data_IF_627510203246
#
_entry.id   IF_627510203246
#
_cell.length_a   1.000
_cell.length_b   1.000
_cell.length_c   1.000
_cell.angle_alpha   90.00
_cell.angle_beta   90.00
_cell.angle_gamma   90.00
#
_symmetry.space_group_name_H-M   'P 1'
#
loop_
_entity.id
_entity.type
_entity.pdbx_description
1 polymer ?
#
# COMPACT_ATOMS: atom_id res chain seq x y z
N UNK A 1 -72.44 -0.89 -2.05
CA UNK A 1 -71.28 -1.18 -1.37
C UNK A 1 -69.63 -1.13 -2.00
N UNK A 2 -69.81 -0.69 -3.48
CA UNK A 2 -68.55 -0.57 -3.96
C UNK A 2 -67.69 1.06 -4.60
N UNK A 3 -68.04 2.04 -3.60
CA UNK A 3 -67.71 3.29 -4.02
C UNK A 3 -66.76 4.10 -2.95
N UNK A 4 -66.20 2.97 -1.98
CA UNK A 4 -65.35 3.63 -0.94
C UNK A 4 -63.83 3.37 -1.22
N UNK A 5 -63.62 2.39 -2.30
CA UNK A 5 -62.45 1.83 -2.36
C UNK A 5 -61.29 2.61 -3.17
N UNK A 6 -62.27 3.29 -4.29
CA UNK A 6 -61.41 4.05 -5.23
C UNK A 6 -60.67 5.88 -5.11
N UNK A 7 -61.04 5.98 -3.51
CA UNK A 7 -60.73 7.22 -3.33
C UNK A 7 -59.03 7.19 -2.38
N UNK A 8 -58.93 6.53 -1.79
CA UNK A 8 -57.52 5.32 -0.99
C UNK A 8 -56.21 5.57 -1.77
N UNK A 9 -56.50 5.37 -3.42
CA UNK A 9 -55.22 5.12 -4.05
C UNK A 9 -54.63 6.42 -4.87
N UNK A 10 -55.22 8.09 -4.69
CA UNK A 10 -54.83 8.81 -5.39
C UNK A 10 -53.66 10.06 -4.42
N UNK A 11 -54.03 9.61 -3.11
CA UNK A 11 -53.31 10.08 -1.94
C UNK A 11 -51.64 9.93 -1.60
N UNK A 12 -50.55 9.15 -2.53
CA UNK A 12 -49.82 8.48 -2.25
C UNK A 12 -48.49 8.97 -3.65
N UNK A 13 -48.86 10.04 -4.48
CA UNK A 13 -47.89 10.21 -5.34
C UNK A 13 -47.37 11.90 -5.60
N UNK A 14 -47.75 11.98 -4.42
CA UNK A 14 -46.46 13.60 -4.26
C UNK A 14 -45.86 13.35 -2.65
N UNK A 15 -45.07 12.67 -2.64
CA UNK A 15 -43.73 12.23 -1.76
C UNK A 15 -42.81 13.03 -2.26
N UNK A 16 -42.57 14.06 -2.59
CA UNK A 16 -41.03 15.02 -2.93
C UNK A 16 -39.77 13.77 -2.86
N UNK A 17 -39.09 13.70 -3.58
CA UNK A 17 -37.80 13.71 -3.26
C UNK A 17 -37.09 14.58 -2.80
N UNK A 18 -37.22 14.92 -1.35
CA UNK A 18 -36.18 15.90 -0.68
C UNK A 18 -34.88 15.20 -0.67
N UNK A 19 -33.77 15.64 -1.93
CA UNK A 19 -32.69 15.53 -1.74
C UNK A 19 -31.59 15.57 -0.27
N UNK A 20 -31.52 14.00 0.15
CA UNK A 20 -30.94 14.47 1.60
C UNK A 20 -29.20 14.81 1.33
N UNK A 21 -29.35 15.94 1.99
CA UNK A 21 -27.62 16.57 1.48
C UNK A 21 -26.90 14.86 2.79
N UNK A 22 -26.22 14.15 1.64
CA UNK A 22 -25.15 13.47 2.66
C UNK A 22 -24.69 14.06 2.93
N UNK A 23 -24.75 14.06 4.73
CA UNK A 23 -24.59 14.38 5.75
C UNK A 23 -22.64 13.95 6.13
N UNK A 24 -21.54 14.21 5.72
CA UNK A 24 -20.27 13.64 5.80
C UNK A 24 -20.98 12.91 6.70
N UNK A 25 -20.06 11.31 6.92
CA UNK A 25 -20.18 10.15 7.79
C UNK A 25 -19.40 11.33 9.14
N UNK A 26 -19.75 10.63 10.48
CA UNK A 26 -19.02 11.20 11.67
C UNK A 26 -17.80 10.57 11.19
N UNK A 27 -17.62 10.12 10.75
CA UNK A 27 -15.87 9.13 11.05
C UNK A 27 -14.91 10.21 9.92
N UNK A 28 -15.63 10.69 9.00
CA UNK A 28 -14.53 11.38 8.16
C UNK A 28 -14.54 13.09 9.27
N UNK A 29 -15.48 12.88 9.62
CA UNK A 29 -15.54 14.77 10.33
C UNK A 29 -14.49 14.47 12.10
N UNK A 30 -14.55 13.23 12.48
CA UNK A 30 -13.32 12.93 13.25
C UNK A 30 -12.35 12.66 12.76
N UNK A 31 -11.76 11.67 12.19
CA UNK A 31 -10.35 12.17 11.05
C UNK A 31 -10.18 13.71 10.33
N UNK A 32 -11.00 14.29 10.09
CA UNK A 32 -10.67 15.60 9.52
C UNK A 32 -10.12 16.42 11.26
N UNK A 33 -10.79 16.77 12.21
CA UNK A 33 -10.85 17.29 13.84
C UNK A 33 -9.72 16.58 14.13
N UNK A 34 -9.29 14.94 14.27
CA UNK A 34 -7.79 14.54 14.38
C UNK A 34 -6.33 15.12 13.92
N UNK A 35 -7.08 15.01 12.43
CA UNK A 35 -5.40 15.94 11.62
C UNK A 35 -5.12 17.70 11.91
N UNK A 36 -6.38 18.08 12.19
CA UNK A 36 -6.56 19.53 12.39
C UNK A 36 -5.67 19.66 13.90
N UNK A 37 -6.41 19.29 14.74
CA UNK A 37 -5.69 18.96 16.38
C UNK A 37 -3.89 18.73 16.39
N UNK A 38 -3.69 17.71 15.73
CA UNK A 38 -2.03 17.34 15.36
C UNK A 38 -1.37 18.70 14.93
N UNK A 39 -2.16 18.93 13.84
CA UNK A 39 -1.32 20.33 12.84
C UNK A 39 -1.57 21.52 13.83
N UNK A 40 -2.21 21.54 14.82
CA UNK A 40 -2.68 22.98 15.54
C UNK A 40 -1.79 22.69 16.96
N UNK A 41 -1.77 21.42 17.39
CA UNK A 41 -0.51 21.22 18.05
C UNK A 41 0.47 21.79 17.66
N UNK A 42 1.12 21.25 16.74
CA UNK A 42 2.72 21.32 16.14
C UNK A 42 2.94 22.47 15.92
N UNK A 43 2.00 23.27 15.15
CA UNK A 43 2.29 24.80 15.54
C UNK A 43 2.19 25.19 16.27
N UNK A 44 1.33 25.10 17.63
CA UNK A 44 1.50 25.98 19.15
C UNK A 44 2.79 25.59 19.68
N UNK A 45 3.10 24.49 19.66
CA UNK A 45 4.59 23.37 20.28
C UNK A 45 5.59 24.49 20.24
N UNK A 46 5.35 24.79 18.50
CA UNK A 46 7.09 25.19 17.66
C UNK A 46 6.61 27.22 17.97
N UNK A 47 5.40 27.59 17.71
CA UNK A 47 5.13 29.07 18.20
C UNK A 47 5.61 29.76 19.63
N UNK A 48 5.31 28.39 20.64
CA UNK A 48 5.70 28.74 22.00
C UNK A 48 6.78 28.43 22.19
N UNK A 49 8.17 28.10 21.59
CA UNK A 49 8.92 27.45 21.81
C UNK A 49 9.51 26.82 23.09
N UNK A 50 8.09 25.86 23.24
CA UNK A 50 8.61 24.51 23.90
C UNK A 50 9.40 23.99 23.69
N UNK A 51 9.78 23.62 22.93
CA UNK A 51 10.89 22.53 21.88
C UNK A 51 11.67 23.05 21.28
N UNK A 52 13.21 23.27 21.26
CA UNK A 52 14.21 23.58 20.44
C UNK A 52 14.03 23.98 19.06
N UNK A 53 14.07 24.52 17.90
CA UNK A 53 13.53 24.58 16.96
C UNK A 53 14.65 23.87 16.02
N UNK A 54 15.86 24.19 16.72
CA UNK A 54 16.31 23.31 15.59
C UNK A 54 16.74 21.49 15.85
N UNK A 55 15.69 20.84 16.55
CA UNK A 55 14.90 19.85 17.12
C UNK A 55 13.60 19.65 16.39
N UNK A 56 12.62 20.63 16.63
CA UNK A 56 11.67 20.33 15.72
C UNK A 56 10.88 21.78 15.38
N UNK A 57 11.23 21.60 13.61
CA UNK A 57 10.96 22.59 12.89
C UNK A 57 9.54 23.27 13.25
N UNK A 58 9.53 24.72 12.89
CA UNK A 58 8.06 25.16 12.36
C UNK A 58 7.20 24.50 10.86
N UNK A 59 6.01 24.33 10.75
CA UNK A 59 5.66 23.91 9.95
C UNK A 59 6.10 25.33 8.60
N UNK A 60 6.62 26.59 8.65
CA UNK A 60 6.99 27.31 7.95
C UNK A 60 8.06 27.01 7.47
N UNK A 61 9.08 26.43 8.17
CA UNK A 61 10.26 26.16 7.99
C UNK A 61 10.72 25.07 7.26
N UNK A 62 9.85 23.60 7.38
CA UNK A 62 9.32 22.43 6.66
C UNK A 62 8.83 22.73 5.40
N UNK A 63 7.42 23.93 5.10
CA UNK A 63 7.39 24.60 3.89
C UNK A 63 8.14 25.53 2.93
N UNK A 64 9.29 25.87 3.28
CA UNK A 64 10.24 26.79 3.03
C UNK A 64 11.58 25.66 2.54
N UNK A 65 11.80 24.74 3.08
CA UNK A 65 12.85 23.63 2.54
C UNK A 65 11.65 23.03 0.81
N UNK A 66 10.68 22.56 1.82
CA UNK A 66 10.33 22.04 0.28
C UNK A 66 10.49 23.06 -0.96
N UNK A 67 10.40 24.03 -0.40
CA UNK A 67 10.35 25.46 -1.71
C UNK A 67 11.61 25.21 -2.12
N UNK A 68 12.47 25.44 -1.25
CA UNK A 68 13.77 25.69 -1.31
C UNK A 68 14.05 24.37 -2.61
N UNK A 69 14.19 23.33 -1.99
CA UNK A 69 14.26 21.81 -3.06
C UNK A 69 13.80 21.59 -4.00
N UNK A 70 12.16 21.86 -4.24
CA UNK A 70 11.50 22.19 -5.12
C UNK A 70 12.31 22.95 -6.53
N UNK A 71 12.89 24.17 -5.94
CA UNK A 71 13.31 25.31 -7.27
C UNK A 71 14.74 24.65 -7.25
N UNK A 72 15.82 24.81 -6.16
CA UNK A 72 17.04 24.53 -6.61
C UNK A 72 17.76 22.98 -6.23
N UNK A 73 16.64 22.54 -5.79
CA UNK A 73 17.16 20.86 -6.15
C UNK A 73 17.97 20.87 -4.65
N UNK A 74 18.77 19.43 -4.21
CA UNK A 74 19.19 18.82 -3.10
C UNK A 74 20.48 18.37 -3.75
N UNK A 75 22.07 18.32 -3.49
CA UNK A 75 22.71 17.51 -4.21
C UNK A 75 22.63 17.13 -5.09
N UNK A 76 22.13 18.14 -6.24
CA UNK A 76 22.83 18.13 -7.85
C UNK A 76 21.52 17.65 -8.56
N UNK A 77 20.58 17.06 -7.69
CA UNK A 77 19.69 16.27 -8.17
C UNK A 77 17.81 17.44 -7.89
N UNK A 78 16.79 17.41 -8.29
CA UNK A 78 15.35 17.95 -8.18
C UNK A 78 15.05 17.11 -7.32
N UNK A 79 13.75 17.64 -6.46
CA UNK A 79 13.06 17.00 -5.73
C UNK A 79 12.46 15.76 -6.34
N UNK A 80 11.82 16.27 -7.62
CA UNK A 80 10.95 15.30 -8.57
C UNK A 80 11.93 13.51 -8.72
N UNK A 81 13.27 14.09 -9.12
CA UNK A 81 14.00 13.28 -9.45
C UNK A 81 14.38 12.17 -8.28
N UNK A 82 14.79 12.98 -6.93
CA UNK A 82 14.64 11.76 -5.60
C UNK A 82 13.29 10.96 -5.64
N UNK A 83 11.59 11.80 -5.47
CA UNK A 83 10.25 11.20 -5.76
C UNK A 83 10.78 10.12 -6.80
N UNK A 84 11.24 10.29 -8.10
CA UNK A 84 11.52 9.34 -9.38
C UNK A 84 12.22 8.07 -9.20
N UNK A 85 13.21 8.17 -8.22
CA UNK A 85 13.92 7.18 -8.17
C UNK A 85 13.58 6.39 -7.13
N UNK A 86 13.29 6.63 -6.42
CA UNK A 86 12.43 5.84 -5.27
C UNK A 86 10.82 5.00 -5.51
N UNK A 87 10.48 5.65 -6.81
CA UNK A 87 8.76 5.04 -7.26
C UNK A 87 9.68 4.04 -8.21
N UNK A 88 10.71 4.26 -8.91
CA UNK A 88 10.97 3.52 -9.88
C UNK A 88 11.45 2.40 -9.09
N UNK A 89 12.49 2.36 -8.74
CA UNK A 89 12.69 1.22 -7.48
C UNK A 89 11.62 0.47 -6.57
N UNK A 90 10.81 1.01 -6.38
CA UNK A 90 9.95 0.72 -5.78
C UNK A 90 8.62 -0.09 -6.75
N UNK A 91 8.20 0.65 -7.77
CA UNK A 91 6.87 0.11 -8.18
C UNK A 91 7.77 -1.30 -9.66
N UNK A 92 8.86 -1.16 -10.08
CA UNK A 92 9.53 -2.30 -10.86
C UNK A 92 9.50 -3.60 -9.81
N UNK A 93 10.23 -3.49 -8.44
CA UNK A 93 10.07 -4.46 -7.80
C UNK A 93 8.94 -5.33 -7.50
N UNK A 94 7.59 -4.29 -6.82
CA UNK A 94 6.86 -4.51 -6.43
C UNK A 94 5.92 -5.06 -7.65
N UNK A 95 6.10 -4.68 -9.22
CA UNK A 95 5.40 -5.76 -10.05
C UNK A 95 5.63 -6.89 -10.25
N UNK A 96 7.14 -6.79 -10.29
CA UNK A 96 7.58 -8.16 -10.76
C UNK A 96 6.93 -9.09 -9.76
N UNK A 97 7.46 -8.78 -8.53
CA UNK A 97 7.18 -9.54 -7.29
C UNK A 97 5.78 -10.08 -7.24
N UNK A 98 4.79 -9.01 -7.77
CA UNK A 98 3.56 -9.54 -7.88
C UNK A 98 3.12 -10.23 -9.08
N UNK A 99 3.82 -10.43 -10.22
CA UNK A 99 3.98 -11.23 -11.43
C UNK A 99 4.32 -12.60 -11.19
N UNK A 100 5.22 -12.68 -10.04
CA UNK A 100 5.96 -13.80 -9.39
C UNK A 100 5.15 -14.62 -8.58
N UNK A 101 4.96 -13.94 -7.73
CA UNK A 101 4.14 -14.45 -6.35
C UNK A 101 2.81 -14.87 -6.43
N UNK A 102 2.20 -14.19 -6.89
CA UNK A 102 0.51 -14.21 -7.31
C UNK A 102 0.23 -15.51 -7.95
N UNK A 103 0.89 -15.70 -9.07
CA UNK A 103 0.67 -17.59 -9.94
C UNK A 103 1.63 -18.15 -8.87
N UNK A 104 2.13 -18.07 -8.33
CA UNK A 104 3.49 -19.02 -7.22
C UNK A 104 2.47 -19.39 -5.87
N UNK A 105 1.88 -18.37 -5.48
CA UNK A 105 1.09 -18.37 -4.29
C UNK A 105 -0.25 -19.51 -4.68
N UNK A 106 -0.56 -19.37 -5.66
CA UNK A 106 -2.41 -19.69 -6.38
C UNK A 106 -1.48 -21.45 -6.45
N UNK A 107 -0.85 -21.63 -7.42
CA UNK A 107 -0.10 -22.66 -7.46
C UNK A 107 -0.09 -23.61 -6.20
N UNK A 108 0.98 -23.25 -5.44
CA UNK A 108 0.62 -23.48 -3.69
C UNK A 108 -0.41 -24.06 -2.82
N UNK A 109 -1.13 -22.94 -3.07
CA UNK A 109 -2.33 -23.08 -2.31
C UNK A 109 -3.59 -24.20 -3.03
N UNK A 110 -3.08 -24.30 -4.58
CA UNK A 110 -4.23 -25.70 -4.82
C UNK A 110 -3.32 -27.10 -4.71
N UNK A 111 -2.01 -26.88 -4.94
CA UNK A 111 -1.19 -28.41 -4.78
C UNK A 111 -0.05 -28.72 -3.60
N UNK A 112 -0.67 -29.39 -2.68
CA UNK A 112 0.11 -29.77 -1.72
C UNK A 112 1.79 -29.95 -1.82
N UNK A 113 2.00 -30.71 -3.00
CA UNK A 113 3.26 -31.20 -3.43
C UNK A 113 4.31 -29.91 -4.07
N UNK A 114 3.58 -28.91 -4.45
CA UNK A 114 3.97 -27.40 -5.20
C UNK A 114 4.32 -27.07 -4.11
N UNK A 115 3.50 -26.50 -2.78
CA UNK A 115 3.61 -25.94 -1.76
C UNK A 115 4.55 -26.26 -0.82
N UNK A 116 4.83 -28.04 -0.62
CA UNK A 116 6.09 -28.08 0.00
C UNK A 116 7.70 -28.23 -0.57
N UNK A 117 7.38 -27.59 -1.75
CA UNK A 117 8.53 -27.40 -2.48
C UNK A 117 9.35 -26.03 -1.78
N UNK A 118 7.84 -25.10 -2.13
CA UNK A 118 8.35 -23.61 -1.90
C UNK A 118 8.15 -22.72 -0.59
N UNK A 119 7.38 -23.16 0.18
CA UNK A 119 7.03 -23.31 1.23
C UNK A 119 8.25 -22.91 2.62
N UNK A 120 9.28 -23.89 2.64
CA UNK A 120 10.26 -24.16 3.85
C UNK A 120 11.57 -22.80 2.78
N UNK A 121 11.29 -22.84 1.66
CA UNK A 121 12.03 -22.04 1.23
C UNK A 121 11.96 -20.46 2.04
N UNK A 122 10.64 -20.06 1.73
CA UNK A 122 9.91 -18.45 2.20
C UNK A 122 9.72 -18.87 3.34
N UNK A 123 9.53 -19.82 4.44
CA UNK A 123 9.87 -19.36 5.73
C UNK A 123 10.89 -19.41 5.94
N UNK A 124 12.38 -20.18 5.69
CA UNK A 124 13.94 -19.39 6.25
C UNK A 124 14.16 -18.38 5.61
N UNK A 125 13.94 -17.49 4.39
CA UNK A 125 14.44 -16.21 4.47
C UNK A 125 12.92 -15.03 4.92
N UNK A 126 11.84 -14.96 5.26
CA UNK A 126 10.71 -13.99 5.66
C UNK A 126 10.92 -13.80 6.90
N UNK A 127 11.62 -14.26 8.13
CA UNK A 127 11.97 -13.91 9.23
C UNK A 127 13.33 -12.85 9.21
N UNK A 128 14.01 -12.93 8.38
CA UNK A 128 14.90 -12.09 8.29
C UNK A 128 14.84 -10.63 7.58
N UNK A 129 15.40 -9.81 8.46
CA UNK A 129 15.50 -8.82 8.19
C UNK A 129 15.69 -8.74 7.06
N UNK A 130 15.54 -7.58 6.06
CA UNK A 130 15.84 -7.27 4.59
C UNK A 130 17.12 -6.72 4.55
N UNK A 131 17.36 -5.96 5.23
CA UNK A 131 18.88 -5.35 5.19
C UNK A 131 20.25 -6.28 5.51
N UNK A 132 19.79 -7.25 6.79
CA UNK A 132 20.57 -8.69 6.88
C UNK A 132 21.53 -9.04 5.57
N UNK A 133 20.55 -9.25 4.74
CA UNK A 133 21.17 -9.78 3.19
C UNK A 133 21.25 -8.71 2.22
N UNK A 134 21.13 -7.92 2.21
CA UNK A 134 20.97 -6.46 1.49
C UNK A 134 22.69 -6.33 1.56
N UNK A 135 23.64 -6.34 1.93
CA UNK A 135 24.76 -6.50 1.73
C UNK A 135 25.58 -7.87 0.94
N UNK A 136 24.63 -8.71 1.15
CA UNK A 136 25.45 -10.02 0.04
C UNK A 136 24.37 -9.40 -1.64
N UNK A 137 23.60 -8.99 -1.56
CA UNK A 137 22.98 -8.65 -2.53
C UNK A 137 23.74 -7.29 -3.07
N UNK A 138 24.29 -6.47 -2.79
CA UNK A 138 24.83 -5.39 -3.32
C UNK A 138 26.61 -5.95 -3.78
N UNK A 139 27.16 -7.14 -2.94
CA UNK A 139 28.20 -7.64 -3.17
C UNK A 139 27.94 -8.21 -4.69
N UNK A 140 27.21 -9.09 -4.89
CA UNK A 140 26.88 -9.63 -6.14
C UNK A 140 26.49 -8.89 -7.23
N UNK A 141 25.02 -8.10 -7.03
CA UNK A 141 24.85 -6.96 -8.03
C UNK A 141 24.87 -5.82 -8.20
N UNK A 142 26.12 -5.58 -6.97
CA UNK A 142 26.61 -4.03 -7.05
C UNK A 142 25.83 -2.68 -6.35
N UNK A 143 26.21 -1.61 -6.28
CA UNK A 143 25.55 -0.97 -5.77
C UNK A 143 24.34 -0.20 -6.07
N UNK A 144 24.26 -0.18 -7.33
CA UNK A 144 23.50 0.38 -8.13
C UNK A 144 21.45 0.07 -7.81
N UNK A 145 20.85 0.23 -9.05
CA UNK A 145 19.45 -0.05 -8.68
C UNK A 145 19.11 -1.25 -8.28
N UNK A 146 20.16 -2.14 -9.05
CA UNK A 146 19.72 -3.56 -9.34
C UNK A 146 19.51 -4.42 -7.92
N UNK A 147 20.63 -4.16 -7.12
CA UNK A 147 20.87 -4.60 -5.62
C UNK A 147 19.44 -4.16 -4.86
N UNK A 148 19.10 -3.13 -4.87
CA UNK A 148 18.08 -2.43 -4.30
C UNK A 148 16.93 -3.38 -5.11
N UNK A 149 16.51 -2.85 -6.24
CA UNK A 149 15.39 -3.85 -6.79
C UNK A 149 15.14 -5.08 -6.42
N UNK A 150 16.23 -6.06 -6.49
CA UNK A 150 16.35 -7.59 -5.83
C UNK A 150 16.12 -7.44 -4.62
N UNK A 151 16.36 -6.97 -3.82
CA UNK A 151 16.10 -6.48 -2.11
C UNK A 151 14.50 -6.42 -1.64
N UNK A 152 14.12 -5.08 -2.58
CA UNK A 152 12.74 -4.96 -2.61
C UNK A 152 12.14 -6.27 -3.44
N UNK A 153 12.12 -6.61 -4.31
CA UNK A 153 11.25 -8.05 -4.53
C UNK A 153 11.35 -8.69 -3.81
N UNK A 154 12.10 -9.30 -2.91
CA UNK A 154 12.31 -10.54 -2.09
C UNK A 154 11.47 -9.49 -1.17
N UNK A 155 11.19 -8.72 -0.47
CA UNK A 155 10.77 -8.19 0.66
C UNK A 155 9.21 -7.97 0.25
N UNK A 156 8.79 -7.83 -1.01
CA UNK A 156 7.48 -7.77 -1.85
C UNK A 156 6.86 -9.02 -1.82
N UNK A 157 7.72 -10.23 -1.98
CA UNK A 157 7.60 -11.64 -2.99
C UNK A 157 6.90 -12.39 -1.49
N UNK A 158 7.44 -12.11 -0.46
CA UNK A 158 6.91 -13.24 0.70
C UNK A 158 5.63 -13.27 1.11
N UNK A 159 4.65 -11.49 1.51
CA UNK A 159 3.98 -11.14 1.92
C UNK A 159 2.63 -11.51 0.66
N UNK A 160 3.12 -11.43 -0.71
CA UNK A 160 2.26 -11.84 -2.12
C UNK A 160 2.21 -13.09 -1.97
N UNK A 161 2.82 -14.12 -1.98
CA UNK A 161 2.92 -15.50 -1.79
C UNK A 161 1.94 -16.24 -0.72
N UNK A 162 2.51 -15.91 0.54
CA UNK A 162 1.31 -15.91 1.98
C UNK A 162 0.31 -15.81 1.22
N UNK A 163 -0.27 -14.59 1.30
CA UNK A 163 -1.59 -14.33 1.37
C UNK A 163 -2.21 -14.89 -0.07
N UNK A 164 -1.72 -15.30 -0.81
CA UNK A 164 -2.66 -16.18 -2.24
C UNK A 164 -2.47 -17.32 -2.00
N UNK A 165 -1.34 -18.10 -0.98
CA UNK A 165 -1.45 -19.77 -0.82
C UNK A 165 -2.69 -19.45 0.40
N UNK A 166 -2.59 -18.58 1.17
CA UNK A 166 -3.71 -18.52 2.31
C UNK A 166 -5.49 -18.28 1.60
N UNK A 167 -5.22 -17.70 0.93
CA UNK A 167 -6.80 -17.47 0.16
C UNK A 167 -7.38 -18.76 -0.51
N UNK A 168 -6.59 -19.09 -1.82
CA UNK A 168 -6.76 -20.91 -2.19
C UNK A 168 -7.14 -21.51 -0.65
N UNK A 169 -6.61 -21.92 0.05
CA UNK A 169 -6.91 -22.77 0.96
C UNK A 169 -7.92 -22.28 2.06
N UNK A 170 -8.57 -21.03 1.85
CA UNK A 170 -10.07 -20.78 2.95
C UNK A 170 -10.88 -21.12 1.55
N UNK A 171 -10.18 -21.15 0.75
CA UNK A 171 -11.91 -21.26 -0.36
C UNK A 171 -12.98 -22.03 0.42
N UNK A 172 -14.28 -22.30 0.35
CA UNK A 172 -15.19 -23.22 1.14
C UNK A 172 -15.39 -24.68 -0.15
N UNK A 173 -14.77 -25.82 0.65
CA UNK A 173 -15.00 -26.59 -0.64
C UNK A 173 -16.21 -27.33 -0.77
N UNK A 174 -17.14 -27.04 -0.10
CA UNK A 174 -18.74 -27.19 -0.84
C UNK A 174 -18.73 -25.97 -2.26
N UNK A 175 -18.09 -25.00 -2.31
CA UNK A 175 -18.25 -24.58 -3.87
C UNK A 175 -17.69 -24.89 -5.04
N UNK A 176 -16.33 -25.65 -4.31
CA UNK A 176 -15.47 -26.55 -5.32
C UNK A 176 -16.15 -27.91 -5.88
N UNK A 177 -16.45 -28.76 -4.79
CA UNK A 177 -17.52 -29.72 -5.29
C UNK A 177 -19.18 -29.63 -5.40
N UNK A 178 -19.32 -28.88 -5.67
CA UNK A 178 -20.72 -28.17 -6.24
C UNK A 178 -20.42 -27.63 -7.53
N UNK A 179 -19.15 -27.00 -8.01
CA UNK A 179 -18.67 -27.19 -9.22
C UNK A 179 -18.38 -28.52 -10.20
N UNK A 180 -17.84 -29.38 -9.15
CA UNK A 180 -17.90 -30.85 -9.77
C UNK A 180 -18.72 -30.91 -10.08
N UNK A 181 -19.50 -31.35 -9.17
CA UNK A 181 -21.51 -31.73 -9.28
C UNK A 181 -21.58 -31.68 -10.67
N UNK A 182 -21.78 -30.33 -10.93
CA UNK A 182 -22.37 -29.36 -12.17
C UNK A 182 -21.40 -30.01 -13.28
N UNK A 183 -20.63 -30.81 -13.52
CA UNK A 183 -19.60 -31.42 -14.52
C UNK A 183 -18.81 -30.48 -14.66
N UNK A 184 -18.63 -29.20 -14.21
CA UNK A 184 -17.04 -27.95 -14.18
C UNK A 184 -15.87 -28.99 -14.33
N UNK A 185 -14.91 -28.67 -15.53
CA UNK A 185 -13.53 -29.11 -15.47
C UNK A 185 -12.57 -28.40 -14.51
N UNK A 186 -11.31 -28.87 -14.24
CA UNK A 186 -10.14 -28.37 -13.20
C UNK A 186 -10.42 -27.32 -13.72
N UNK A 187 -9.82 -27.09 -14.75
CA UNK A 187 -9.56 -25.53 -14.97
C UNK A 187 -10.78 -24.71 -15.24
N UNK A 188 -11.73 -25.00 -15.49
CA UNK A 188 -13.31 -24.37 -14.87
C UNK A 188 -13.49 -23.86 -13.43
N UNK A 189 -13.36 -24.79 -12.49
CA UNK A 189 -13.08 -24.71 -11.09
C UNK A 189 -12.20 -23.28 -10.70
N UNK A 190 -10.78 -23.86 -10.97
CA UNK A 190 -9.98 -22.59 -10.54
C UNK A 190 -10.00 -21.63 -11.19
N UNK A 191 -10.48 -21.32 -12.36
CA UNK A 191 -10.77 -19.82 -13.15
C UNK A 191 -12.11 -19.31 -12.75
N UNK A 192 -13.23 -19.73 -12.23
CA UNK A 192 -14.36 -19.11 -12.22
C UNK A 192 -14.91 -19.79 -10.87
N UNK A 193 -13.98 -20.38 -9.83
CA UNK A 193 -14.28 -20.55 -8.70
C UNK A 193 -13.68 -19.77 -7.52
N UNK A 194 -12.26 -20.46 -7.25
CA UNK A 194 -11.13 -20.18 -6.72
C UNK A 194 -10.66 -18.80 -7.40
N UNK A 195 -9.88 -18.55 -8.37
CA UNK A 195 -9.45 -17.75 -8.66
C UNK A 195 -10.29 -16.21 -8.47
N UNK A 196 -11.34 -15.90 -8.44
CA UNK A 196 -12.54 -15.03 -8.46
C UNK A 196 -12.68 -14.90 -6.97
N UNK A 197 -12.73 -16.02 -5.79
CA UNK A 197 -12.72 -16.31 -4.84
C UNK A 197 -11.57 -15.49 -3.98
N UNK A 198 -10.73 -15.94 -4.66
CA UNK A 198 -9.43 -15.27 -3.60
C UNK A 198 -9.06 -13.75 -4.48
N UNK A 199 -9.28 -13.13 -5.18
CA UNK A 199 -8.96 -11.44 -5.57
C UNK A 199 -9.13 -10.89 -4.32
N UNK A 200 -10.03 -11.00 -3.61
CA UNK A 200 -9.95 -10.16 -2.15
C UNK A 200 -9.18 -10.17 -1.21
N UNK A 201 -8.12 -11.46 -1.57
CA UNK A 201 -7.10 -11.76 -0.13
C UNK A 201 -5.92 -11.10 -1.28
N UNK A 202 -6.29 -11.57 -2.37
CA UNK A 202 -4.78 -10.60 -3.59
C UNK A 202 -4.89 -9.46 -3.38
N UNK A 203 -5.29 -8.55 -3.37
CA UNK A 203 -5.60 -7.15 -2.78
C UNK A 203 -5.13 -7.15 -1.28
N UNK A 204 -4.89 -8.08 -0.55
CA UNK A 204 -4.77 -7.95 0.66
C UNK A 204 -3.29 -7.73 0.77
N UNK A 205 -2.69 -8.72 0.52
CA UNK A 205 -1.34 -9.16 0.08
C UNK A 205 -0.38 -8.07 -0.61
N UNK A 206 -1.00 -7.85 -1.93
CA UNK A 206 -0.70 -6.66 -2.58
C UNK A 206 -0.09 -5.48 -1.90
N UNK A 207 -1.15 -5.15 -0.47
CA UNK A 207 -1.40 -3.90 0.08
C UNK A 207 -0.30 -4.02 1.23
N UNK A 208 -0.58 -5.48 1.97
CA UNK A 208 0.60 -5.17 2.92
C UNK A 208 2.55 -5.68 2.01
N UNK A 209 2.18 -5.87 1.14
CA UNK A 209 3.63 -6.11 0.45
C UNK A 209 4.34 -4.63 0.29
N UNK A 210 3.02 -3.90 -0.44
CA UNK A 210 3.36 -2.28 -0.54
C UNK A 210 4.26 -1.45 0.61
N UNK A 211 3.21 -1.87 1.54
CA UNK A 211 3.62 -1.56 2.98
C UNK A 211 4.97 -1.75 3.53
N UNK A 212 5.46 -3.62 3.37
CA UNK A 212 6.54 -3.60 3.60
C UNK A 212 7.68 -3.68 2.68
N UNK A 213 6.95 -3.35 1.38
CA UNK A 213 8.59 -2.89 0.41
C UNK A 213 8.60 -1.14 0.02
N UNK A 214 7.68 -0.14 0.48
CA UNK A 214 8.12 0.55 1.00
C UNK A 214 8.81 1.09 2.54
N UNK A 215 8.65 1.01 3.50
CA UNK A 215 9.45 0.49 4.35
C UNK A 215 11.09 0.04 4.02
N UNK A 216 11.03 -1.12 3.25
CA UNK A 216 12.65 -1.98 2.58
C UNK A 216 13.18 -0.40 2.18
N UNK A 217 12.32 -0.22 0.68
CA UNK A 217 13.08 1.28 0.33
C UNK A 217 13.57 2.10 0.67
N UNK A 218 13.23 3.13 2.07
CA UNK A 218 13.82 3.87 2.49
C UNK A 218 15.11 3.45 3.44
N UNK A 219 14.63 2.28 4.09
CA UNK A 219 16.49 1.69 4.47
C UNK A 219 17.12 1.22 3.30
N UNK A 220 16.82 0.58 2.59
CA UNK A 220 18.02 0.38 1.19
C UNK A 220 18.66 1.13 0.81
N UNK A 221 17.71 2.82 1.02
CA UNK A 221 18.23 4.21 0.03
C UNK A 221 19.26 5.11 1.25
N UNK A 222 18.96 4.60 2.62
CA UNK A 222 19.87 5.02 3.62
C UNK A 222 21.36 4.27 3.70
N UNK A 223 21.04 3.19 2.98
CA UNK A 223 22.43 2.56 3.34
C UNK A 223 23.10 2.25 2.27
N UNK A 224 22.55 2.52 0.96
CA UNK A 224 23.53 2.64 -0.56
C UNK A 224 22.80 3.33 -1.70
N UNK A 225 23.13 4.57 -1.11
CA UNK A 225 21.83 5.25 -2.62
C UNK A 225 22.58 6.70 -2.67
N UNK A 226 22.91 7.15 -3.61
CA UNK A 226 22.97 8.56 -3.90
C UNK A 226 21.94 9.39 -4.37
N UNK A 227 20.52 9.08 -4.64
CA UNK A 227 19.53 9.78 -4.43
C UNK A 227 18.52 8.66 -4.49
N UNK A 228 17.24 9.45 -3.82
CA UNK A 228 16.22 9.05 -3.15
C UNK A 228 15.50 9.60 -1.76
N UNK A 229 14.29 9.71 -1.47
CA UNK A 229 13.61 9.96 -0.34
C UNK A 229 14.73 9.76 0.89
N UNK A 230 15.07 8.35 0.80
CA UNK A 230 15.45 7.83 2.26
C UNK A 230 16.93 8.09 1.98
N UNK A 231 17.48 8.38 1.17
CA UNK A 231 18.89 8.90 0.84
C UNK A 231 18.88 10.22 1.25
N UNK A 232 17.96 10.92 0.56
CA UNK A 232 17.73 12.87 1.12
C UNK A 232 17.48 12.96 2.51
N UNK A 233 16.52 12.14 3.23
CA UNK A 233 16.49 12.17 5.00
C UNK A 233 17.76 11.67 5.32
N UNK A 234 18.61 10.97 5.40
CA UNK A 234 20.27 10.38 6.03
C UNK A 234 20.75 11.55 5.99
N UNK A 235 21.17 12.18 4.34
CA UNK A 235 22.16 12.92 3.78
C UNK A 235 21.78 14.41 4.51
N UNK A 236 20.50 14.64 4.76
CA UNK A 236 19.75 16.24 5.34
C UNK A 236 20.59 15.68 7.27
N UNK A 237 20.13 14.54 7.69
CA UNK A 237 20.35 14.37 8.61
C UNK A 237 21.93 14.66 9.17
N UNK A 238 22.76 14.18 8.59
CA UNK A 238 24.35 14.73 8.89
C UNK A 238 24.61 16.07 8.38
N UNK A 239 24.00 16.73 8.28
CA UNK A 239 24.16 18.19 8.06
C UNK A 239 23.30 18.83 9.06
N UNK A 240 22.45 18.23 10.07
CA UNK A 240 21.11 18.97 11.12
C UNK A 240 20.34 19.51 10.17
N UNK A 241 20.02 19.47 9.58
CA UNK A 241 18.81 19.93 8.58
C UNK A 241 17.29 19.47 8.80
N UNK A 242 16.91 19.23 9.98
CA UNK A 242 15.94 18.86 10.15
C UNK A 242 14.26 19.69 9.66
N UNK A 243 14.41 20.76 9.64
CA UNK A 243 13.10 21.01 8.02
C UNK A 243 13.27 20.33 6.66
N UNK A 244 14.43 19.92 6.50
CA UNK A 244 14.46 19.06 5.33
C UNK A 244 13.76 17.72 5.92
N UNK A 245 14.72 17.24 7.07
CA UNK A 245 14.43 15.59 7.23
C UNK A 245 12.53 15.90 7.27
N UNK A 246 11.63 16.74 7.79
CA UNK A 246 10.62 16.94 8.31
C UNK A 246 10.05 16.55 7.09
N UNK A 247 10.21 18.10 5.79
CA UNK A 247 9.82 17.57 4.66
C UNK A 247 10.00 16.06 3.75
N UNK A 248 10.94 15.27 4.12
CA UNK A 248 11.00 14.28 3.36
C UNK A 248 10.40 13.47 3.79
N UNK A 249 10.10 13.41 5.71
CA UNK A 249 9.18 12.56 5.90
C UNK A 249 7.71 12.64 5.56
N UNK A 250 7.13 13.79 5.61
CA UNK A 250 5.98 14.39 4.88
C UNK A 250 5.31 13.64 3.79
N UNK A 251 6.96 13.67 1.99
CA UNK A 251 7.02 13.32 1.34
C UNK A 251 6.47 12.09 0.68
N UNK A 252 7.81 11.31 1.42
CA UNK A 252 7.52 9.84 1.96
C UNK A 252 6.24 9.43 2.76
N UNK A 253 5.28 9.75 3.48
CA UNK A 253 4.00 9.59 4.32
C UNK A 253 3.11 9.64 2.74
N UNK A 254 2.52 10.75 1.90
CA UNK A 254 2.02 11.23 1.25
C UNK A 254 1.89 10.27 0.33
N UNK A 255 3.71 9.59 -0.42
CA UNK A 255 3.94 9.05 -1.54
C UNK A 255 2.99 7.64 -1.28
N UNK A 256 3.32 7.50 0.25
CA UNK A 256 2.75 5.86 0.67
C UNK A 256 1.09 6.05 0.56
N UNK A 257 0.85 6.78 0.97
CA UNK A 257 -0.38 7.14 1.20
C UNK A 257 -1.48 7.16 -0.44
N UNK A 258 -0.58 7.73 -1.51
CA UNK A 258 -1.48 7.70 -2.91
C UNK A 258 -1.02 6.38 -3.45
N UNK A 259 0.19 5.72 -2.94
CA UNK A 259 0.19 3.77 -3.57
C UNK A 259 -0.51 3.76 -3.06
N UNK A 260 -1.26 3.49 -2.04
CA UNK A 260 -2.10 2.32 -0.98
C UNK A 260 -3.51 3.07 -1.86
N UNK A 261 -3.70 4.12 -1.85
CA UNK A 261 -5.00 4.24 -2.37
C UNK A 261 -5.27 4.53 -4.10
N UNK A 262 -4.29 3.88 -4.82
CA UNK A 262 -4.29 3.56 -6.03
C UNK A 262 -4.61 2.22 -6.10
N UNK A 263 -3.63 1.24 -5.48
CA UNK A 263 -4.14 -0.14 -5.17
C UNK A 263 -5.53 -0.32 -4.80
N UNK A 264 -6.09 0.65 -3.87
CA UNK A 264 -7.80 0.30 -3.27
C UNK A 264 -8.87 1.15 -4.94
N UNK A 265 -8.15 1.98 -4.73
CA UNK A 265 -9.13 2.10 -6.50
C UNK A 265 -9.19 0.88 -7.38
N UNK A 266 -7.79 0.46 -7.32
CA UNK A 266 -8.28 -1.04 -8.62
C UNK A 266 -8.86 -1.45 -7.83
N UNK A 267 -8.29 -2.01 -6.52
CA UNK A 267 -9.23 -3.46 -5.99
C UNK A 267 -10.54 -3.26 -6.33
N UNK A 268 -11.55 -1.63 -5.73
CA UNK A 268 -12.58 -1.56 -5.85
C UNK A 268 -13.56 -1.22 -7.18
N UNK A 269 -12.64 -1.49 -8.41
CA UNK A 269 -13.14 -1.58 -9.94
C UNK A 269 -12.75 -3.25 -10.19
N UNK A 270 -11.72 -3.71 -10.00
CA UNK A 270 -11.61 -5.45 -10.07
C UNK A 270 -12.58 -6.23 -9.08
N UNK A 271 -12.89 -5.94 -7.78
CA UNK A 271 -13.50 -7.01 -6.78
C UNK A 271 -14.77 -6.17 -6.17
N UNK A 272 -15.64 -5.97 -7.23
CA UNK A 272 -17.18 -4.94 -6.60
C UNK A 272 -18.05 -5.98 -5.63
N UNK A 273 -17.68 -7.01 -5.54
CA UNK A 273 -18.56 -7.92 -4.77
C UNK A 273 -18.07 -7.97 -3.21
N UNK A 274 -17.01 -7.55 -3.35
CA UNK A 274 -16.18 -7.71 -1.73
C UNK A 274 -17.46 -6.87 -0.33
N UNK A 275 -17.67 -8.02 0.43
CA UNK A 275 -18.36 -7.79 1.44
C UNK A 275 -19.97 -7.20 1.32
N UNK A 276 -20.38 -8.28 0.37
CA UNK A 276 -21.67 -8.82 -0.40
C UNK A 276 -22.29 -9.81 -0.08
N UNK A 277 -21.06 -11.14 0.91
CA UNK A 277 -21.86 -11.98 1.10
C UNK A 277 -22.31 -12.23 2.07
#
# INVERSE_FOLDING_TARGET
MLTSKAETLNTNVKRGKTMKKKKFPVEKKVTIATVVIILAAWYIVTKLEMVDTSLLPTPMAVWNAFTEIATNGYKGFTLAQHIGASMYRLLVSFVLAAIVAVPLGLLSGTSSKFRAVLEPIIEFYRPLPPLAYYTLLVLVLGIDNESKIALLFLACFAPIYIQCTSAVLRVKKDYINSAYTLGATKKQVFMKVIFPSCLPDIFVGLRTALGVGYTTLVAAEMVAASSGLGWLVLDASNYLRYDIIFMGIIIMSATGIILNGIILFVENRVVPWKGKD
#
